data_IF_298935818572
#
_entry.id   IF_298935818572
#
_cell.length_a   1.000
_cell.length_b   1.000
_cell.length_c   1.000
_cell.angle_alpha   90.00
_cell.angle_beta   90.00
_cell.angle_gamma   90.00
#
_symmetry.space_group_name_H-M   'P 1'
#
loop_
_entity.id
_entity.type
_entity.pdbx_description
1 polymer ?
#
# COMPACT_ATOMS: atom_id res chain seq x y z
N UNK A 1 -0.78 24.35 -10.46
CA UNK A 1 -1.45 24.54 -9.16
C UNK A 1 -0.77 23.46 -8.71
N UNK A 2 0.35 22.55 -8.21
CA UNK A 2 0.09 21.37 -7.68
C UNK A 2 -0.52 20.74 -6.31
N UNK A 3 -1.82 20.08 -6.43
CA UNK A 3 -2.23 20.01 -5.27
C UNK A 3 -1.15 18.71 -4.31
N UNK A 4 -1.21 18.84 -2.79
CA UNK A 4 -0.57 18.08 -2.43
C UNK A 4 -0.79 16.70 -2.20
N UNK A 5 -0.31 15.83 -2.89
CA UNK A 5 -1.22 14.23 -2.08
C UNK A 5 -1.61 13.75 -1.55
N UNK A 6 -0.82 13.98 -0.26
CA UNK A 6 -1.26 13.77 1.37
C UNK A 6 -1.72 15.18 1.76
N UNK A 7 -3.03 15.25 2.04
CA UNK A 7 -3.99 15.66 3.32
C UNK A 7 -4.76 16.72 2.96
N UNK A 8 -4.86 16.66 1.50
CA UNK A 8 -5.93 17.63 1.02
C UNK A 8 -7.23 16.72 1.30
N UNK A 9 -8.22 16.08 2.46
CA UNK A 9 -9.22 15.76 3.23
C UNK A 9 -10.27 16.67 3.72
N UNK A 10 -11.52 17.01 2.37
CA UNK A 10 -11.96 17.44 2.86
C UNK A 10 -12.78 17.81 4.32
N UNK A 11 -13.71 18.31 5.20
CA UNK A 11 -14.37 17.92 6.35
C UNK A 11 -15.11 16.79 6.13
N UNK A 12 -15.43 16.87 5.61
CA UNK A 12 -16.74 14.99 5.10
C UNK A 12 -15.69 14.06 5.14
N UNK A 13 -14.71 13.92 4.65
CA UNK A 13 -13.92 12.68 4.77
C UNK A 13 -13.62 11.98 5.96
N UNK A 14 -14.04 10.58 6.08
CA UNK A 14 -13.57 10.18 7.21
C UNK A 14 -12.25 9.71 7.50
N UNK A 15 -11.32 9.95 6.88
CA UNK A 15 -9.55 9.67 6.80
C UNK A 15 -10.13 11.10 8.00
N UNK A 16 -9.72 12.43 7.26
CA UNK A 16 -9.91 13.71 8.48
C UNK A 16 -10.31 13.43 9.60
N UNK A 17 -11.19 12.97 10.05
CA UNK A 17 -12.20 12.45 11.65
C UNK A 17 -10.74 11.46 11.90
N UNK A 18 -9.92 10.87 11.48
CA UNK A 18 -8.97 9.60 12.29
C UNK A 18 -8.50 10.75 13.43
N UNK A 19 -8.11 10.45 14.53
CA UNK A 19 -7.88 10.75 16.06
C UNK A 19 -6.27 9.94 15.53
N UNK A 20 -5.35 10.67 15.62
CA UNK A 20 -3.99 10.34 15.11
C UNK A 20 -2.70 9.98 16.29
N UNK A 21 -3.14 8.81 17.14
CA UNK A 21 -2.13 8.90 18.13
C UNK A 21 -1.00 8.43 17.90
N UNK A 22 -0.26 8.08 17.17
CA UNK A 22 1.15 7.70 16.84
C UNK A 22 1.33 7.66 15.35
N UNK A 23 2.42 8.43 14.63
CA UNK A 23 3.17 8.05 13.32
C UNK A 23 4.43 7.87 13.72
N UNK A 24 4.86 6.82 12.48
CA UNK A 24 6.39 6.24 12.49
C UNK A 24 6.71 6.93 10.76
N UNK A 25 7.90 6.90 10.53
CA UNK A 25 8.27 6.83 9.35
C UNK A 25 8.74 5.55 8.93
N UNK A 26 8.66 4.70 9.40
CA UNK A 26 8.71 3.13 8.75
C UNK A 26 7.17 2.52 8.74
N UNK A 27 7.18 1.88 7.47
CA UNK A 27 5.67 1.32 7.18
C UNK A 27 5.68 -0.48 7.77
N UNK A 28 7.05 -0.50 8.33
CA UNK A 28 7.46 -2.00 9.01
C UNK A 28 6.99 -2.29 9.99
N UNK A 29 6.89 -0.95 10.89
CA UNK A 29 6.73 -0.75 12.44
C UNK A 29 5.24 -0.87 12.95
N UNK A 30 4.10 -0.74 11.65
CA UNK A 30 3.03 -0.19 11.70
C UNK A 30 2.47 -1.87 12.49
N UNK A 31 2.55 -3.07 12.40
CA UNK A 31 2.12 -4.30 12.90
C UNK A 31 2.45 -4.23 14.64
N UNK A 32 3.90 -3.98 14.78
CA UNK A 32 4.32 -3.85 16.45
C UNK A 32 3.61 -2.94 16.90
N UNK A 33 3.46 -1.48 16.04
CA UNK A 33 2.55 -0.57 17.35
C UNK A 33 1.15 -1.32 17.82
N UNK A 34 0.41 -1.66 16.74
CA UNK A 34 -0.45 -2.42 16.56
C UNK A 34 -0.74 -3.39 17.99
N UNK A 35 -0.18 -4.48 17.74
CA UNK A 35 0.29 -5.73 18.50
C UNK A 35 0.45 -5.15 20.51
N UNK A 36 -0.53 -5.12 21.01
CA UNK A 36 -0.79 -5.26 22.58
C UNK A 36 -1.57 -3.78 22.90
N UNK A 37 -2.11 -2.97 21.71
CA UNK A 37 -2.81 -1.99 21.32
C UNK A 37 -4.24 -1.87 21.51
N UNK A 38 -4.75 -1.10 21.61
CA UNK A 38 -5.99 -0.59 20.68
C UNK A 38 -6.20 -0.03 19.64
N UNK A 39 -4.95 0.08 19.35
CA UNK A 39 -4.95 0.95 17.66
C UNK A 39 -5.03 0.20 16.60
N UNK A 40 -5.79 1.00 15.54
CA UNK A 40 -5.90 0.19 14.39
C UNK A 40 -5.06 1.19 13.32
N UNK A 41 -4.17 0.45 12.36
CA UNK A 41 -3.92 0.79 11.40
C UNK A 41 -4.46 0.62 10.21
N UNK A 42 -4.29 1.45 9.17
CA UNK A 42 -5.12 1.33 7.57
C UNK A 42 -3.70 1.13 6.81
N UNK A 43 -4.21 -0.07 6.04
CA UNK A 43 -2.24 -0.02 5.53
C UNK A 43 -3.05 -0.66 4.24
N UNK A 44 -2.01 -0.67 3.02
CA UNK A 44 -2.19 -2.01 1.67
C UNK A 44 -2.60 -3.33 1.95
N UNK A 45 -3.45 -3.64 1.34
CA UNK A 45 -4.28 -4.92 1.81
C UNK A 45 -2.98 -6.13 1.52
N UNK A 46 -2.25 -5.64 0.78
CA UNK A 46 -1.08 -6.94 0.82
C UNK A 46 0.01 -7.30 1.57
N UNK A 47 0.32 -5.82 1.84
CA UNK A 47 0.78 -5.69 3.06
C UNK A 47 0.43 -6.16 4.68
N UNK A 48 -0.76 -5.99 4.54
CA UNK A 48 -1.54 -6.91 5.86
C UNK A 48 -1.98 -8.01 5.49
N UNK A 49 -1.99 -8.47 4.65
CA UNK A 49 -2.24 -9.99 4.68
C UNK A 49 -0.64 -10.43 4.62
N UNK A 50 -0.04 -10.25 4.22
CA UNK A 50 1.72 -10.47 4.52
C UNK A 50 1.79 -10.88 5.97
N UNK A 51 1.45 -9.54 6.79
CA UNK A 51 1.53 -9.55 8.08
C UNK A 51 0.85 -10.63 8.80
N UNK A 52 -0.24 -10.47 8.65
CA UNK A 52 -1.77 -11.32 9.11
C UNK A 52 -0.38 -12.85 9.15
N UNK A 53 -0.27 -13.29 8.47
CA UNK A 53 0.22 -14.90 7.99
C UNK A 53 1.39 -14.90 9.40
N UNK A 54 2.01 -14.03 9.85
CA UNK A 54 3.04 -14.30 10.89
C UNK A 54 3.18 -13.56 11.90
N UNK A 55 2.15 -12.39 12.31
CA UNK A 55 1.75 -12.11 13.50
C UNK A 55 0.37 -11.80 14.51
N UNK A 56 0.23 -11.52 15.18
CA UNK A 56 -1.22 -11.75 15.75
C UNK A 56 -2.05 -10.87 15.58
N UNK A 57 -2.05 -10.27 14.22
CA UNK A 57 -3.30 -9.07 13.95
C UNK A 57 -4.17 -9.74 13.31
N UNK A 58 -5.16 -9.11 13.20
CA UNK A 58 -6.46 -9.31 12.58
C UNK A 58 -6.93 -8.55 11.67
N UNK A 59 -7.65 -8.92 10.07
CA UNK A 59 -7.36 -8.52 9.12
C UNK A 59 -9.21 -7.61 9.34
N UNK A 60 -9.51 -6.43 9.37
CA UNK A 60 -10.94 -5.54 9.16
C UNK A 60 -11.19 -5.30 7.68
N UNK A 61 -12.13 -5.75 7.39
CA UNK A 61 -12.56 -4.79 6.44
C UNK A 61 -13.62 -3.86 6.31
N UNK A 62 -12.74 -2.78 5.89
CA UNK A 62 -13.12 -1.15 6.07
C UNK A 62 -14.04 -0.75 4.96
N UNK A 63 -15.13 -0.70 5.15
CA UNK A 63 -16.63 -0.49 4.15
C UNK A 63 -16.64 0.60 3.59
N UNK A 64 -15.41 1.94 3.80
CA UNK A 64 -15.37 2.81 2.64
C UNK A 64 -14.52 2.63 1.89
N UNK A 65 -14.44 4.00 1.12
CA UNK A 65 -13.78 3.40 -0.22
C UNK A 65 -12.19 3.62 -0.49
N UNK A 66 -11.70 2.24 -0.30
CA UNK A 66 -10.04 2.06 -0.47
C UNK A 66 -9.43 3.07 -1.78
N UNK A 67 -8.32 3.49 -1.23
CA UNK A 67 -7.55 4.59 -2.63
C UNK A 67 -6.54 3.51 -3.02
N UNK A 68 -6.41 3.24 -4.10
CA UNK A 68 -5.60 2.30 -4.54
C UNK A 68 -4.53 3.30 -4.96
N UNK A 69 -3.76 2.73 -4.55
CA UNK A 69 -2.27 3.49 -4.94
C UNK A 69 -1.34 2.77 -6.16
N UNK A 70 -1.04 3.36 -7.35
CA UNK A 70 -0.29 2.20 -8.02
C UNK A 70 1.35 3.09 -7.65
N UNK A 71 1.59 1.59 -8.21
CA UNK A 71 3.12 1.43 -8.14
C UNK A 71 3.20 1.68 -9.83
N UNK A 72 5.02 2.33 -10.11
CA UNK A 72 4.78 2.48 -11.27
C UNK A 72 6.84 2.58 -11.19
N UNK A 73 7.20 1.77 -12.31
CA UNK A 73 8.71 1.64 -12.55
C UNK A 73 9.03 2.77 -13.73
N UNK A 74 10.03 3.60 -13.26
CA UNK A 74 10.59 4.92 -13.85
C UNK A 74 11.74 4.84 -14.33
N UNK A 75 12.24 5.11 -15.16
CA UNK A 75 13.66 5.35 -15.43
C UNK A 75 13.62 6.91 -16.29
N UNK A 76 14.79 6.89 -16.67
CA UNK A 76 15.06 8.22 -18.12
C UNK A 76 14.97 7.76 -19.21
N UNK A 77 14.29 8.51 -20.63
CA UNK A 77 13.68 8.06 -21.68
C UNK A 77 14.64 8.06 -22.41
N UNK A 78 15.95 8.18 -22.36
CA UNK A 78 17.10 7.65 -23.34
C UNK A 78 17.13 6.22 -22.77
N UNK A 79 17.41 5.53 -21.78
CA UNK A 79 17.13 4.17 -21.69
C UNK A 79 16.05 3.12 -21.60
N UNK A 80 15.22 3.28 -22.48
CA UNK A 80 14.24 2.53 -22.91
C UNK A 80 15.40 1.82 -23.92
N UNK A 81 16.25 1.68 -24.64
CA UNK A 81 16.37 0.61 -25.33
C UNK A 81 17.29 0.38 -24.38
N UNK A 82 17.69 0.47 -23.15
CA UNK A 82 18.51 -0.65 -22.72
C UNK A 82 17.96 -2.38 -22.40
N UNK A 83 18.76 -3.62 -22.85
CA UNK A 83 18.39 -4.70 -22.41
C UNK A 83 17.90 -4.78 -21.32
N UNK A 84 18.61 -4.79 -20.22
CA UNK A 84 18.66 -4.77 -18.44
C UNK A 84 17.28 -4.42 -18.13
N UNK A 85 17.35 -3.35 -18.56
CA UNK A 85 15.49 -2.70 -18.50
C UNK A 85 14.15 -3.27 -18.97
N UNK A 86 14.91 -2.88 -20.31
CA UNK A 86 13.45 -4.50 -21.14
C UNK A 86 13.02 -5.59 -20.54
N UNK A 87 14.24 -6.43 -19.69
CA UNK A 87 14.42 -7.60 -19.65
C UNK A 87 13.65 -7.71 -18.22
N UNK A 88 14.08 -6.55 -17.25
CA UNK A 88 13.57 -6.30 -15.77
C UNK A 88 11.84 -6.21 -15.74
N UNK A 89 11.57 -5.19 -17.11
CA UNK A 89 10.24 -4.85 -16.81
C UNK A 89 9.45 -6.18 -17.75
N UNK A 90 9.65 -6.69 -18.53
CA UNK A 90 9.04 -7.83 -19.14
C UNK A 90 8.63 -9.52 -18.43
N UNK A 91 9.55 -9.08 -17.04
CA UNK A 91 9.38 -9.77 -15.57
C UNK A 91 8.57 -9.37 -14.45
N UNK A 92 8.56 -7.88 -14.48
CA UNK A 92 7.66 -7.65 -13.92
C UNK A 92 6.11 -7.36 -14.14
N UNK A 93 5.96 -7.30 -15.62
CA UNK A 93 4.63 -7.64 -16.25
C UNK A 93 4.21 -8.77 -16.24
N UNK A 94 4.69 -9.87 -16.30
CA UNK A 94 4.60 -11.62 -16.88
C UNK A 94 4.02 -11.34 -14.68
N UNK A 95 4.84 -11.59 -14.04
CA UNK A 95 4.46 -11.36 -12.37
C UNK A 95 3.26 -10.58 -11.91
N UNK A 96 3.20 -9.34 -12.54
CA UNK A 96 1.91 -8.72 -11.99
C UNK A 96 0.65 -9.51 -12.67
N UNK A 97 0.55 -10.31 -13.91
CA UNK A 97 -0.38 -10.73 -14.26
C UNK A 97 -0.65 -11.95 -13.47
N UNK A 98 0.33 -12.71 -13.01
CA UNK A 98 0.01 -13.71 -12.37
C UNK A 98 -0.64 -13.15 -10.69
N UNK A 99 -0.85 -11.76 -10.48
CA UNK A 99 -0.88 -11.63 -9.23
C UNK A 99 -2.55 -11.25 -9.30
N UNK A 100 -2.49 -10.97 -10.53
CA UNK A 100 -4.05 -10.55 -10.62
C UNK A 100 -5.41 -11.32 -11.00
N UNK A 101 -5.08 -12.41 -10.71
CA UNK A 101 -5.32 -13.75 -10.52
C UNK A 101 -5.57 -13.95 -8.88
N UNK A 102 -7.43 -14.00 -8.79
CA UNK A 102 -7.87 -13.91 -7.53
C UNK A 102 -7.20 -15.47 -6.40
N UNK A 103 -6.75 -15.44 -5.64
CA UNK A 103 -6.76 -16.39 -5.18
C UNK A 103 -8.37 -16.65 -4.54
N UNK A 104 -8.69 -17.63 -5.22
CA UNK A 104 -9.94 -18.59 -5.01
C UNK A 104 -9.99 -18.90 -3.62
N UNK A 105 -11.02 -18.68 -2.81
CA UNK A 105 -11.62 -18.94 -1.64
C UNK A 105 -11.36 -20.59 -1.38
#
# INVERSE_FOLDING_TARGET
MTRAIFGDFTADNVLARRNVVVRTGLHSMLPTLAIGSDLIVTTSIWFAQHQAAFLPVVLLDLGFSNMSTSLVAQWQPYRDREPIIRWLVTELECIAAMIERPVAP
#
